data_IF_908310955867
#
_entry.id   IF_908310955867
#
_cell.length_a   1.000
_cell.length_b   1.000
_cell.length_c   1.000
_cell.angle_alpha   90.00
_cell.angle_beta   90.00
_cell.angle_gamma   90.00
#
_symmetry.space_group_name_H-M   'P 1'
#
loop_
_entity.id
_entity.type
_entity.pdbx_description
1 polymer ?
#
# COMPACT_ATOMS: atom_id res chain seq x y z
N UNK A 1 28.67 -7.09 -6.67
CA UNK A 1 27.22 -6.85 -7.01
C UNK A 1 26.78 -5.34 -6.14
N UNK A 2 26.23 -4.52 -7.74
CA UNK A 2 25.60 -3.27 -7.20
C UNK A 2 24.63 -3.53 -6.79
N UNK A 3 24.04 -3.32 -5.36
CA UNK A 3 22.55 -3.31 -4.88
C UNK A 3 21.46 -2.65 -5.70
N UNK A 4 20.67 -3.22 -5.86
CA UNK A 4 19.31 -2.66 -6.48
C UNK A 4 18.44 -1.88 -5.96
N UNK A 5 17.88 -0.72 -5.95
CA UNK A 5 17.38 0.08 -5.21
C UNK A 5 15.64 -0.02 -6.38
N UNK A 6 14.63 0.04 -5.30
CA UNK A 6 13.71 0.44 -6.01
C UNK A 6 12.92 1.39 -5.13
N UNK A 7 11.92 2.13 -5.11
CA UNK A 7 11.44 2.90 -4.86
C UNK A 7 9.78 3.30 -5.32
N UNK A 8 9.25 3.17 -4.20
CA UNK A 8 7.52 3.54 -4.17
C UNK A 8 6.95 4.30 -3.30
N UNK A 9 7.02 5.64 -3.79
CA UNK A 9 5.71 6.28 -2.83
C UNK A 9 4.34 6.74 -3.25
N UNK A 10 3.66 6.93 -2.11
CA UNK A 10 2.30 6.81 -2.04
C UNK A 10 2.13 8.03 -1.53
N UNK A 11 0.75 8.24 -2.13
CA UNK A 11 0.29 10.25 -1.63
C UNK A 11 -1.14 8.82 -1.05
N UNK A 12 -1.28 9.73 -0.20
CA UNK A 12 -2.88 9.84 0.65
C UNK A 12 -3.56 10.80 0.70
N UNK A 13 -4.96 10.42 0.27
CA UNK A 13 -5.90 11.56 0.78
C UNK A 13 -6.78 11.29 1.19
N UNK A 14 -7.40 12.10 2.40
CA UNK A 14 -8.98 11.85 3.22
C UNK A 14 -9.48 12.98 3.18
N UNK A 15 -10.74 12.52 3.20
CA UNK A 15 -11.75 13.11 2.69
C UNK A 15 -12.47 12.72 3.77
N UNK A 16 -13.00 14.10 4.80
CA UNK A 16 -14.30 14.11 5.27
C UNK A 16 -15.52 15.48 5.39
N UNK A 17 -16.10 14.32 5.35
CA UNK A 17 -17.71 14.54 4.96
C UNK A 17 -18.32 14.91 6.22
N UNK A 18 -18.69 15.78 6.91
CA UNK A 18 -19.43 16.63 7.74
C UNK A 18 -20.63 17.60 7.41
N UNK A 19 -21.68 16.84 8.19
CA UNK A 19 -22.82 17.08 7.63
C UNK A 19 -24.34 17.05 8.69
N UNK A 20 -25.01 17.41 8.78
CA UNK A 20 -26.80 17.64 9.59
C UNK A 20 -27.64 16.54 9.43
N UNK A 21 -27.99 15.81 10.10
CA UNK A 21 -29.20 15.16 8.89
C UNK A 21 -30.34 15.71 9.37
N UNK A 22 -31.22 14.96 9.05
CA UNK A 22 -33.00 15.51 9.21
C UNK A 22 -33.59 16.06 10.63
N UNK A 23 -32.67 15.71 11.23
CA UNK A 23 -33.15 15.65 12.56
C UNK A 23 -32.06 16.78 13.68
N UNK A 24 -31.13 17.27 12.58
CA UNK A 24 -29.91 18.43 12.96
C UNK A 24 -28.60 17.35 13.87
N UNK A 25 -28.58 16.20 13.85
CA UNK A 25 -27.96 15.22 14.32
C UNK A 25 -26.22 15.55 13.66
N UNK A 26 -25.17 15.76 13.66
CA UNK A 26 -23.92 15.78 13.28
C UNK A 26 -23.71 14.34 12.75
N UNK A 27 -23.07 13.77 11.34
CA UNK A 27 -22.77 12.50 10.69
C UNK A 27 -21.53 13.11 10.38
N UNK A 28 -21.07 12.60 10.02
CA UNK A 28 -19.33 12.73 9.66
C UNK A 28 -18.75 11.00 8.74
N UNK A 29 -18.64 11.04 7.80
CA UNK A 29 -17.74 10.21 6.71
C UNK A 29 -16.19 10.55 6.47
N UNK A 30 -15.80 9.26 6.88
CA UNK A 30 -14.33 9.28 5.82
C UNK A 30 -14.22 8.60 4.59
N UNK A 31 -13.14 8.89 3.74
CA UNK A 31 -13.28 8.08 2.94
C UNK A 31 -12.06 8.43 2.78
N UNK A 32 -11.36 7.36 2.44
CA UNK A 32 -9.37 7.65 1.94
C UNK A 32 -9.16 7.35 0.03
N UNK A 33 -8.30 7.32 -0.57
CA UNK A 33 -7.66 7.58 -1.52
C UNK A 33 -6.15 7.41 -1.75
N UNK A 34 -5.40 6.26 -2.25
CA UNK A 34 -4.56 6.19 -2.47
C UNK A 34 -3.89 6.05 -3.98
N UNK A 35 -2.63 6.83 -4.04
CA UNK A 35 -2.11 7.09 -5.48
C UNK A 35 -0.70 6.06 -5.55
N UNK A 36 -0.25 5.50 -6.34
CA UNK A 36 0.69 4.65 -6.41
C UNK A 36 1.35 6.03 -7.31
N UNK A 37 2.78 7.06 -6.41
CA UNK A 37 3.22 8.17 -7.71
C UNK A 37 3.49 7.28 -9.38
N UNK A 38 4.61 6.53 -8.59
CA UNK A 38 5.54 5.77 -9.67
C UNK A 38 4.99 5.50 -11.08
N UNK A 39 3.72 4.36 -11.04
CA UNK A 39 2.83 4.18 -11.92
C UNK A 39 1.63 4.66 -11.76
N UNK A 40 1.06 5.73 -11.41
CA UNK A 40 -0.37 6.68 -11.71
C UNK A 40 -1.50 6.02 -10.70
N UNK A 41 -1.19 4.72 -10.67
CA UNK A 41 -2.10 3.58 -9.70
C UNK A 41 -3.27 3.93 -8.66
N UNK A 42 -4.58 4.24 -8.77
CA UNK A 42 -5.10 4.44 -7.75
C UNK A 42 -5.72 4.07 -7.23
N UNK A 43 -6.66 4.56 -6.31
CA UNK A 43 -7.22 3.29 -5.21
C UNK A 43 -8.37 3.74 -3.98
N UNK A 44 -9.54 3.57 -4.39
CA UNK A 44 -10.76 4.25 -3.23
C UNK A 44 -10.05 3.08 -1.72
N UNK A 45 -10.21 3.82 -0.70
CA UNK A 45 -10.19 2.40 0.49
C UNK A 45 -10.64 3.18 1.59
N UNK A 46 -11.41 2.54 2.21
CA UNK A 46 -12.81 2.36 3.42
C UNK A 46 -12.27 2.48 4.82
N UNK A 47 -11.11 1.43 4.77
CA UNK A 47 -10.26 1.90 6.25
C UNK A 47 -8.41 1.33 5.64
N UNK A 48 -7.92 1.58 6.71
CA UNK A 48 -6.49 1.86 6.81
C UNK A 48 -5.87 0.56 6.25
N UNK A 49 -6.43 -0.73 6.56
CA UNK A 49 -6.32 -1.87 6.34
C UNK A 49 -6.29 -2.22 4.93
N UNK A 50 -7.57 -2.03 4.43
CA UNK A 50 -7.48 -1.64 2.37
C UNK A 50 -5.97 -1.05 2.02
N UNK A 51 -5.67 0.06 2.75
CA UNK A 51 -4.59 0.87 1.90
C UNK A 51 -3.35 0.15 2.04
N UNK A 52 -3.25 -0.58 3.23
CA UNK A 52 -1.72 -1.47 3.59
C UNK A 52 -2.05 -3.05 2.38
N UNK A 53 -3.03 -3.19 2.21
CA UNK A 53 -2.99 -4.32 1.49
C UNK A 53 -2.83 -3.86 -0.24
N UNK A 54 -3.18 -2.42 -0.75
CA UNK A 54 -2.42 -1.93 -2.27
C UNK A 54 -1.32 -1.45 -1.92
N UNK A 55 -0.38 -1.32 -0.86
CA UNK A 55 1.18 -0.79 -0.47
C UNK A 55 1.73 -2.38 -0.72
N UNK A 56 1.29 -3.37 -0.26
CA UNK A 56 1.70 -4.81 0.10
C UNK A 56 1.63 -5.30 -1.49
N UNK A 57 0.77 -5.06 -2.41
CA UNK A 57 0.51 -5.78 -3.35
C UNK A 57 1.21 -4.81 -4.50
N UNK A 58 1.71 -3.58 -4.40
CA UNK A 58 2.60 -2.76 -5.37
C UNK A 58 4.00 -3.03 -4.59
N UNK A 59 4.51 -3.59 -3.74
CA UNK A 59 5.72 -3.71 -3.25
C UNK A 59 6.05 -5.16 -3.40
N UNK A 60 5.36 -5.99 -3.54
CA UNK A 60 5.54 -7.44 -4.30
C UNK A 60 5.68 -7.36 -5.66
N UNK A 61 5.08 -6.59 -6.35
CA UNK A 61 4.98 -6.68 -7.83
C UNK A 61 6.26 -6.11 -7.99
N UNK A 62 6.51 -4.66 -7.26
CA UNK A 62 7.80 -4.32 -7.81
C UNK A 62 9.09 -4.93 -7.43
N UNK A 63 8.96 -5.92 -6.06
CA UNK A 63 10.02 -6.68 -5.98
C UNK A 63 10.26 -7.56 -7.10
N UNK A 64 9.31 -8.59 -7.95
CA UNK A 64 9.08 -9.07 -9.13
C UNK A 64 9.66 -8.89 -10.06
N UNK A 65 9.38 -7.66 -10.56
CA UNK A 65 9.95 -7.11 -11.44
C UNK A 65 11.49 -6.32 -11.55
N UNK A 66 12.01 -6.27 -10.28
CA UNK A 66 13.31 -6.21 -9.94
C UNK A 66 14.28 -7.48 -10.20
N UNK A 67 13.73 -8.64 -9.98
CA UNK A 67 14.20 -9.61 -9.87
C UNK A 67 13.78 -10.58 -11.33
N UNK A 68 13.31 -9.92 -12.47
CA UNK A 68 12.85 -10.70 -13.44
C UNK A 68 13.26 -11.44 -14.09
N UNK A 69 14.97 -11.08 -14.39
CA UNK A 69 16.23 -11.56 -14.99
C UNK A 69 17.03 -12.85 -13.85
N UNK A 70 16.24 -12.56 -12.60
CA UNK A 70 16.79 -13.83 -11.82
C UNK A 70 16.51 -15.21 -12.25
N UNK A 71 16.75 -16.26 -12.12
CA UNK A 71 16.00 -17.72 -11.92
C UNK A 71 14.83 -18.03 -10.97
N UNK A 72 13.58 -18.56 -11.27
CA UNK A 72 12.22 -18.54 -10.91
C UNK A 72 12.80 -19.01 -9.00
N UNK A 73 13.79 -20.06 -8.34
CA UNK A 73 14.15 -20.05 -7.22
C UNK A 73 14.72 -18.91 -6.26
N UNK A 74 15.71 -18.14 -7.28
CA UNK A 74 15.97 -17.03 -6.51
C UNK A 74 15.37 -15.60 -6.48
N UNK A 75 14.18 -15.92 -7.13
CA UNK A 75 12.91 -14.77 -7.69
C UNK A 75 12.24 -14.87 -6.31
N UNK A 76 11.70 -16.35 -5.88
CA UNK A 76 10.92 -16.62 -5.05
C UNK A 76 11.76 -16.75 -3.76
N UNK A 77 12.43 -16.85 -3.50
CA UNK A 77 12.96 -16.08 -2.08
C UNK A 77 12.68 -14.51 -1.62
N UNK A 78 13.18 -13.91 -2.90
CA UNK A 78 13.03 -12.69 -2.95
C UNK A 78 11.94 -11.91 -2.17
N UNK A 79 10.93 -12.43 -2.91
CA UNK A 79 9.80 -12.32 -3.02
C UNK A 79 9.31 -12.64 -1.45
N UNK A 80 9.63 -13.66 -0.77
CA UNK A 80 8.83 -13.96 0.24
C UNK A 80 9.93 -13.28 1.50
N UNK A 81 11.41 -12.99 1.14
CA UNK A 81 12.36 -12.17 2.36
C UNK A 81 11.24 -10.71 2.50
N UNK A 82 10.75 -10.07 1.11
CA UNK A 82 10.09 -8.85 1.21
C UNK A 82 8.97 -8.64 2.16
N UNK A 83 7.82 -9.95 1.77
CA UNK A 83 6.64 -9.96 2.58
C UNK A 83 7.62 -10.14 3.69
N UNK A 84 8.09 -11.18 4.43
CA UNK A 84 8.19 -11.06 5.52
C UNK A 84 8.04 -10.04 6.14
N UNK A 85 9.40 -9.19 5.29
CA UNK A 85 9.71 -7.96 6.39
C UNK A 85 8.59 -6.71 5.87
N UNK A 86 7.93 -6.55 5.17
CA UNK A 86 6.71 -5.59 4.96
C UNK A 86 5.46 -6.11 5.72
N UNK A 87 5.35 -7.22 6.26
CA UNK A 87 4.65 -8.10 7.40
C UNK A 87 5.19 -7.15 8.57
N UNK A 88 6.07 -7.45 9.33
CA UNK A 88 7.11 -7.09 10.06
C UNK A 88 6.90 -5.28 10.64
N UNK A 89 7.28 -4.81 9.11
CA UNK A 89 6.87 -3.02 9.38
C UNK A 89 5.45 -2.45 9.76
N UNK A 90 4.54 -3.25 8.94
CA UNK A 90 3.78 -2.73 8.73
C UNK A 90 2.50 -3.19 10.29
N UNK A 91 3.30 -4.18 10.90
CA UNK A 91 2.90 -4.91 12.24
C UNK A 91 3.25 -3.92 13.03
N UNK A 92 4.43 -2.78 13.15
CA UNK A 92 4.77 -1.64 14.14
C UNK A 92 3.96 -0.87 13.83
N UNK A 93 2.62 -0.45 13.21
CA UNK A 93 2.30 0.19 12.87
C UNK A 93 0.59 -0.03 13.38
N UNK A 94 0.08 -0.66 13.52
CA UNK A 94 -1.11 -1.44 13.13
C UNK A 94 -1.38 -2.25 14.34
N UNK A 95 -1.53 -1.62 16.26
CA UNK A 95 -1.33 -2.43 17.03
C UNK A 95 -3.02 -3.04 17.60
#
# INVERSE_FOLDING_TARGET
MKPKRDISSFVLRFTQDIWQDDQGEPRVEWRGHVRHVQDGKELPFKDVAEAMHFFQAVLLSRTNECMKQADEGEREKVVAESKKLWERFAASYTD
#
